data_IF_730089009296
#
_entry.id   IF_730089009296
#
_cell.length_a   1.000
_cell.length_b   1.000
_cell.length_c   1.000
_cell.angle_alpha   90.00
_cell.angle_beta   90.00
_cell.angle_gamma   90.00
#
_symmetry.space_group_name_H-M   'P 1'
#
loop_
_entity.id
_entity.type
_entity.pdbx_description
1 polymer ?
#
# COMPACT_ATOMS: atom_id res chain seq x y z
N UNK A 1 -17.67 7.98 18.63
CA UNK A 1 -16.16 8.72 19.37
C UNK A 1 -15.13 8.09 19.44
N UNK A 2 -14.28 9.18 19.03
CA UNK A 2 -13.24 8.34 18.50
C UNK A 2 -11.76 8.36 20.37
N UNK A 3 -11.74 7.37 20.68
CA UNK A 3 -10.98 7.73 22.13
C UNK A 3 -9.63 8.06 21.87
N UNK A 4 -9.29 8.95 22.20
CA UNK A 4 -7.88 9.45 22.02
C UNK A 4 -6.72 8.46 22.68
N UNK A 5 -6.92 8.46 24.13
CA UNK A 5 -6.41 7.41 25.21
C UNK A 5 -5.90 6.60 24.90
N UNK A 6 -7.51 5.69 24.52
CA UNK A 6 -7.02 4.09 23.87
C UNK A 6 -6.40 3.87 22.61
N UNK A 7 -6.22 5.11 21.74
CA UNK A 7 -5.61 4.78 20.85
C UNK A 7 -4.18 5.05 21.00
N UNK A 8 -3.72 5.82 22.05
CA UNK A 8 -2.44 5.83 22.58
C UNK A 8 -1.43 4.74 23.50
N UNK A 9 -2.96 4.19 24.03
CA UNK A 9 -2.18 2.73 25.36
C UNK A 9 -2.46 2.06 23.97
N UNK A 10 -3.10 1.38 22.69
CA UNK A 10 -2.67 0.77 21.51
C UNK A 10 -1.61 1.12 20.70
N UNK A 11 -1.12 1.99 20.99
CA UNK A 11 -0.15 2.17 20.27
C UNK A 11 1.39 2.22 21.24
N UNK A 12 1.18 2.53 21.92
CA UNK A 12 2.36 2.24 23.19
C UNK A 12 2.31 0.24 22.97
N UNK A 13 1.36 -0.09 23.13
CA UNK A 13 1.61 -2.02 23.35
C UNK A 13 2.18 -2.80 21.43
N UNK A 14 1.46 -1.78 20.61
CA UNK A 14 1.92 -2.14 19.64
C UNK A 14 3.84 -2.37 19.15
N UNK A 15 3.89 -0.77 19.76
CA UNK A 15 5.28 -0.69 20.17
C UNK A 15 6.14 -1.38 20.90
N UNK A 16 5.62 -1.65 22.25
CA UNK A 16 6.30 -2.78 23.03
C UNK A 16 6.57 -4.10 22.20
N UNK A 17 5.71 -4.20 21.83
CA UNK A 17 5.54 -6.08 21.38
C UNK A 17 6.73 -5.97 20.10
N UNK A 18 6.43 -4.76 19.23
CA UNK A 18 7.52 -4.50 18.15
C UNK A 18 8.94 -4.74 18.58
N UNK A 19 9.51 -4.04 19.46
CA UNK A 19 10.54 -3.91 20.38
C UNK A 19 11.05 -5.20 21.22
N UNK A 20 10.46 -5.97 21.90
CA UNK A 20 10.12 -7.44 22.34
C UNK A 20 10.50 -8.58 21.01
N UNK A 21 10.04 -8.45 19.96
CA UNK A 21 10.23 -9.23 18.47
C UNK A 21 11.38 -8.74 17.87
N UNK A 22 12.19 -7.68 18.20
CA UNK A 22 12.83 -6.84 16.98
C UNK A 22 13.65 -7.86 16.55
N UNK A 23 14.94 -8.59 17.11
CA UNK A 23 15.49 -9.59 16.36
C UNK A 23 15.07 -10.40 15.27
N UNK A 24 13.63 -10.63 15.65
CA UNK A 24 13.17 -11.63 14.28
C UNK A 24 12.30 -10.78 13.00
N UNK A 25 12.13 -9.56 13.27
CA UNK A 25 11.59 -8.61 12.34
C UNK A 25 12.97 -7.96 11.69
N UNK A 26 13.28 -7.60 12.23
CA UNK A 26 14.83 -6.63 11.91
C UNK A 26 15.44 -7.01 10.71
N UNK A 27 16.02 -8.41 11.10
CA UNK A 27 16.91 -9.15 10.13
C UNK A 27 16.36 -9.33 8.77
N UNK A 28 14.56 -9.87 8.94
CA UNK A 28 13.93 -10.04 7.44
C UNK A 28 13.86 -8.97 6.85
N UNK A 29 13.26 -7.74 7.31
CA UNK A 29 13.15 -6.57 6.67
C UNK A 29 14.56 -5.69 6.19
N UNK A 30 15.74 -5.70 7.02
CA UNK A 30 17.12 -5.68 6.42
C UNK A 30 16.86 -6.63 5.18
N UNK A 31 16.67 -7.62 4.77
CA UNK A 31 17.43 -8.05 3.66
C UNK A 31 16.10 -7.98 2.98
N UNK A 32 14.67 -7.67 3.52
CA UNK A 32 13.75 -6.84 1.90
C UNK A 32 14.55 -5.92 1.08
N UNK A 33 15.04 -4.90 2.35
CA UNK A 33 16.01 -3.83 1.74
C UNK A 33 17.12 -3.73 0.87
N UNK A 34 17.59 -4.66 0.85
CA UNK A 34 18.84 -5.04 0.16
C UNK A 34 18.56 -5.77 -0.94
N UNK A 35 17.10 -6.46 -1.44
CA UNK A 35 16.90 -7.20 -2.60
C UNK A 35 15.85 -5.79 -3.20
N UNK A 36 15.71 -4.81 -2.79
CA UNK A 36 14.59 -3.99 -3.35
C UNK A 36 16.04 -3.21 -3.90
N UNK A 37 16.45 -2.78 -3.13
CA UNK A 37 17.65 -1.47 -3.81
C UNK A 37 18.69 -2.11 -4.44
N UNK A 38 18.94 -3.71 -4.90
CA UNK A 38 19.82 -4.37 -5.40
C UNK A 38 18.94 -4.48 -7.43
N UNK A 39 17.50 -4.63 -6.97
CA UNK A 39 16.63 -4.37 -8.07
C UNK A 39 16.43 -2.67 -8.32
N UNK A 40 16.26 -2.65 -7.60
CA UNK A 40 15.66 -0.75 -8.18
C UNK A 40 16.54 0.38 -8.90
N UNK A 41 17.66 -0.68 -9.49
CA UNK A 41 18.74 -0.02 -10.21
C UNK A 41 18.24 -0.31 -11.79
N UNK A 42 17.03 -1.32 -12.31
CA UNK A 42 16.67 -1.47 -13.33
C UNK A 42 14.89 -1.26 -13.51
N UNK A 43 14.52 0.12 -14.78
CA UNK A 43 13.65 0.21 -15.05
C UNK A 43 13.08 -1.21 -15.29
N UNK A 44 11.43 -1.02 -15.11
CA UNK A 44 10.35 -2.59 -15.53
C UNK A 44 10.64 -2.09 -16.93
N UNK A 45 10.96 -3.49 -17.72
CA UNK A 45 11.08 -3.78 -19.43
C UNK A 45 9.57 -3.62 -20.00
N UNK A 46 8.91 -3.44 -18.99
CA UNK A 46 7.65 -3.71 -19.78
C UNK A 46 6.49 -2.41 -19.03
N UNK A 47 5.32 -2.19 -19.98
CA UNK A 47 4.50 -1.21 -19.50
C UNK A 47 3.06 -1.54 -19.50
N UNK A 48 2.66 -1.46 -18.67
CA UNK A 48 0.82 -2.00 -18.39
C UNK A 48 -0.03 -0.94 -19.20
N UNK A 49 -1.06 -0.96 -20.57
CA UNK A 49 -1.86 0.24 -20.54
C UNK A 49 -3.18 0.29 -19.47
N UNK A 50 -3.36 1.98 -19.06
CA UNK A 50 -4.58 2.02 -18.37
C UNK A 50 -4.73 1.33 -17.06
N UNK A 51 -5.47 0.77 -16.71
CA UNK A 51 -6.06 0.34 -15.43
C UNK A 51 -5.27 -1.26 -15.27
N UNK A 52 -4.42 -1.68 -15.55
CA UNK A 52 -3.74 -2.80 -15.18
C UNK A 52 -2.72 -2.08 -14.53
N UNK A 53 -2.57 -2.31 -12.98
CA UNK A 53 -1.43 -2.17 -11.88
C UNK A 53 -0.81 -3.10 -11.32
N UNK A 54 0.46 -2.72 -11.91
CA UNK A 54 1.33 -3.64 -11.67
C UNK A 54 2.54 -3.77 -9.96
N UNK A 55 1.91 -5.24 -9.42
CA UNK A 55 2.36 -4.77 -8.29
C UNK A 55 3.91 -5.88 -8.04
N UNK A 56 4.43 -5.84 -6.70
CA UNK A 56 5.39 -6.42 -6.34
C UNK A 56 5.28 -7.31 -5.40
N UNK A 57 5.50 -8.75 -5.88
CA UNK A 57 5.05 -9.84 -4.83
C UNK A 57 6.24 -10.35 -3.95
N UNK A 58 6.11 -9.71 -2.68
CA UNK A 58 7.05 -9.61 -1.58
C UNK A 58 7.47 -11.17 -1.45
N UNK A 59 6.47 -12.22 -1.17
CA UNK A 59 6.82 -13.35 -0.68
C UNK A 59 7.38 -14.30 -1.82
N UNK A 60 7.27 -14.07 -2.93
CA UNK A 60 8.27 -14.58 -4.03
C UNK A 60 9.43 -13.70 -4.33
N UNK A 61 9.56 -12.46 -4.19
CA UNK A 61 10.74 -11.70 -4.14
C UNK A 61 11.61 -12.50 -2.87
N UNK A 62 11.49 -12.79 -1.99
CA UNK A 62 12.21 -13.66 -1.02
C UNK A 62 12.70 -15.35 -1.91
N UNK A 63 11.91 -15.55 -2.28
CA UNK A 63 12.15 -16.42 -2.90
C UNK A 63 13.12 -16.94 -3.90
N UNK A 64 12.55 -15.98 -5.34
CA UNK A 64 13.61 -15.31 -6.07
C UNK A 64 14.80 -14.69 -5.83
N UNK A 65 15.03 -14.15 -4.40
CA UNK A 65 16.60 -13.37 -4.73
C UNK A 65 17.49 -14.08 -4.18
N UNK A 66 17.38 -15.45 -4.28
CA UNK A 66 18.04 -16.68 -3.82
C UNK A 66 18.51 -17.04 -5.28
N UNK A 67 17.65 -16.79 -6.38
CA UNK A 67 17.84 -17.19 -7.68
C UNK A 67 17.40 -15.37 -8.08
N UNK A 68 18.85 -14.97 -8.22
CA UNK A 68 19.19 -13.70 -9.12
C UNK A 68 18.56 -13.63 -10.35
N UNK A 69 18.21 -14.37 -10.47
CA UNK A 69 17.90 -14.26 -12.81
C UNK A 69 16.75 -13.82 -12.45
N UNK A 70 15.48 -13.59 -11.96
CA UNK A 70 14.26 -13.31 -12.48
C UNK A 70 13.28 -12.85 -11.30
N UNK A 71 12.60 -11.53 -11.58
CA UNK A 71 12.00 -11.00 -10.74
C UNK A 71 10.39 -11.07 -11.33
N UNK A 72 9.42 -11.06 -10.13
CA UNK A 72 8.16 -11.64 -9.97
C UNK A 72 7.11 -10.72 -9.68
N UNK A 73 6.29 -10.47 -10.64
CA UNK A 73 5.17 -9.48 -10.12
C UNK A 73 4.00 -9.84 -10.55
N UNK A 74 2.85 -9.14 -10.17
CA UNK A 74 1.70 -9.76 -10.97
C UNK A 74 0.93 -8.43 -10.83
N UNK A 75 0.17 -8.56 -12.33
CA UNK A 75 -1.21 -7.81 -12.26
C UNK A 75 -2.58 -7.54 -11.94
N UNK A 76 -3.03 -6.65 -11.39
CA UNK A 76 -4.24 -6.36 -10.85
C UNK A 76 -5.36 -6.10 -11.40
N UNK A 77 -6.22 -5.91 -11.79
CA UNK A 77 -7.53 -5.51 -12.35
C UNK A 77 -8.85 -5.70 -11.69
N UNK A 78 -9.23 -4.30 -11.45
CA UNK A 78 -10.26 -4.55 -10.54
C UNK A 78 -10.37 -5.28 -9.20
N UNK A 79 -8.97 -4.63 -8.10
CA UNK A 79 -9.17 -5.88 -7.24
C UNK A 79 -8.61 -6.97 -7.24
N UNK A 80 -8.75 -7.54 -8.79
CA UNK A 80 -8.47 -8.99 -8.63
C UNK A 80 -7.03 -9.30 -9.53
N UNK A 81 -6.06 -10.02 -9.15
CA UNK A 81 -5.02 -10.54 -10.02
C UNK A 81 -5.40 -11.32 -11.19
N UNK A 82 -4.77 -10.89 -12.26
CA UNK A 82 -4.99 -11.38 -13.47
C UNK A 82 -4.23 -12.19 -14.49
N UNK A 83 -2.95 -11.42 -13.96
CA UNK A 83 -1.52 -12.48 -14.71
C UNK A 83 -0.49 -12.41 -13.58
N UNK A 84 0.80 -13.14 -13.60
CA UNK A 84 1.85 -13.53 -13.14
C UNK A 84 2.77 -13.07 -14.03
N UNK A 85 3.70 -12.31 -13.95
CA UNK A 85 4.63 -11.60 -14.91
C UNK A 85 5.91 -12.03 -14.35
N UNK A 86 6.71 -12.83 -15.37
CA UNK A 86 7.89 -12.66 -14.89
C UNK A 86 9.01 -12.09 -16.14
N UNK A 87 10.31 -11.94 -14.98
CA UNK A 87 11.42 -11.03 -15.93
C UNK A 87 12.62 -11.61 -15.45
N UNK A 88 12.74 -12.20 -16.65
CA UNK A 88 14.47 -12.46 -16.39
C UNK A 88 15.37 -11.47 -16.83
N UNK A 89 16.35 -11.37 -15.70
CA UNK A 89 17.27 -10.67 -15.75
C UNK A 89 18.70 -10.60 -16.41
N UNK A 90 18.74 -11.38 -17.81
CA UNK A 90 19.91 -11.71 -18.13
C UNK A 90 19.57 -11.21 -19.49
N UNK A 91 18.14 -11.19 -19.80
CA UNK A 91 18.01 -11.01 -21.31
C UNK A 91 16.79 -9.72 -21.64
N UNK A 92 16.08 -9.38 -20.13
CA UNK A 92 15.22 -8.85 -19.88
C UNK A 92 13.98 -9.30 -20.36
N UNK A 93 14.20 -10.79 -21.08
CA UNK A 93 12.54 -10.93 -21.56
C UNK A 93 11.73 -11.23 -20.29
N UNK A 94 10.36 -10.58 -20.63
CA UNK A 94 9.31 -10.98 -19.99
C UNK A 94 7.86 -11.80 -20.44
N UNK A 95 7.46 -12.99 -19.40
CA UNK A 95 6.67 -14.05 -19.87
C UNK A 95 5.45 -13.22 -18.54
N UNK A 96 4.53 -13.91 -19.40
CA UNK A 96 3.39 -13.62 -18.43
C UNK A 96 2.29 -14.94 -18.27
N UNK A 97 1.69 -14.81 -17.10
CA UNK A 97 0.85 -16.58 -17.11
C UNK A 97 -0.67 -15.76 -16.58
N UNK A 98 -1.92 -16.15 -17.11
CA UNK A 98 -3.11 -15.82 -17.05
C UNK A 98 -3.65 -16.42 -15.81
N UNK A 99 -4.74 -16.13 -14.58
CA UNK A 99 -5.06 -16.71 -13.96
C UNK A 99 -6.43 -17.52 -14.56
N UNK A 100 -7.21 -18.50 -14.34
CA UNK A 100 -8.47 -19.29 -14.57
C UNK A 100 -9.39 -18.24 -14.11
N UNK A 101 -9.59 -17.84 -13.30
CA UNK A 101 -10.65 -16.90 -12.99
C UNK A 101 -10.71 -15.82 -14.14
N UNK A 102 -10.26 -15.35 -14.71
CA UNK A 102 -10.33 -14.41 -15.83
C UNK A 102 -11.09 -14.52 -16.14
N UNK A 103 -11.68 -16.01 -17.12
CA UNK A 103 -12.90 -16.15 -17.73
C UNK A 103 -14.38 -16.12 -16.75
N UNK A 104 -14.12 -16.71 -15.80
CA UNK A 104 -15.35 -16.26 -14.95
C UNK A 104 -15.66 -14.94 -14.27
N UNK A 105 -14.54 -14.15 -14.14
CA UNK A 105 -14.47 -12.68 -13.45
C UNK A 105 -14.79 -11.48 -14.87
N UNK A 106 -14.51 -11.60 -16.01
CA UNK A 106 -14.27 -10.63 -16.88
C UNK A 106 -14.60 -11.39 -18.23
N UNK A 107 -15.13 -12.36 -18.35
CA UNK A 107 -15.04 -13.06 -19.63
C UNK A 107 -14.14 -13.40 -20.33
N UNK A 108 -12.66 -13.27 -20.25
CA UNK A 108 -11.05 -13.37 -20.71
C UNK A 108 -11.15 -15.16 -20.67
N UNK A 109 -11.57 -16.13 -21.91
CA UNK A 109 -11.40 -17.25 -21.51
C UNK A 109 -9.86 -18.06 -21.88
N UNK A 110 -9.13 -16.97 -22.72
CA UNK A 110 -7.83 -17.63 -23.12
C UNK A 110 -6.99 -17.95 -21.84
N UNK A 111 -6.44 -19.20 -21.98
CA UNK A 111 -5.34 -19.51 -20.82
C UNK A 111 -4.07 -19.53 -21.38
N UNK A 112 -3.37 -18.37 -20.57
CA UNK A 112 -1.85 -18.31 -21.28
C UNK A 112 -0.82 -18.81 -19.82
N UNK A 113 0.02 -19.57 -20.47
CA UNK A 113 1.31 -20.49 -20.10
C UNK A 113 2.43 -19.77 -20.22
N UNK A 114 2.98 -19.09 -19.40
CA UNK A 114 4.42 -18.34 -19.92
C UNK A 114 5.01 -17.76 -21.43
N UNK A 115 3.69 -16.69 -21.86
CA UNK A 115 4.08 -16.95 -23.24
C UNK A 115 4.49 -15.44 -23.00
N UNK A 116 5.34 -14.91 -23.92
CA UNK A 116 6.07 -13.63 -24.16
C UNK A 116 5.01 -12.32 -24.12
N UNK A 117 5.63 -11.65 -23.39
CA UNK A 117 4.67 -9.91 -22.82
C UNK A 117 4.64 -8.90 -24.12
N UNK A 118 5.48 -9.34 -25.35
CA UNK A 118 5.54 -8.91 -26.35
C UNK A 118 5.04 -9.64 -27.97
N UNK A 119 4.64 -10.77 -27.15
CA UNK A 119 3.46 -11.54 -28.27
C UNK A 119 2.47 -11.20 -28.57
N UNK A 120 1.72 -11.67 -29.90
CA UNK A 120 0.01 -11.18 -30.46
C UNK A 120 -0.65 -11.83 -28.50
N UNK A 121 -0.78 -12.64 -28.47
CA UNK A 121 -1.10 -13.10 -27.28
C UNK A 121 -0.79 -12.28 -26.05
N UNK A 122 -0.06 -11.76 -25.85
CA UNK A 122 0.09 -10.63 -25.15
C UNK A 122 -0.19 -9.10 -25.29
N UNK A 123 -0.66 -9.24 -27.24
CA UNK A 123 -0.87 -8.32 -27.26
C UNK A 123 -2.64 -8.13 -26.94
N UNK A 124 -3.24 -9.08 -27.05
CA UNK A 124 -4.51 -9.44 -27.21
C UNK A 124 -5.25 -9.27 -25.96
N UNK A 125 -4.41 -10.09 -24.97
CA UNK A 125 -4.29 -9.47 -22.74
C UNK A 125 -4.59 -8.42 -22.62
N UNK A 126 -3.19 -7.25 -22.99
CA UNK A 126 -3.43 -6.28 -22.82
C UNK A 126 -4.22 -5.31 -23.50
N UNK A 127 -4.79 -5.45 -24.63
CA UNK A 127 -6.22 -4.81 -24.99
C UNK A 127 -7.60 -5.00 -24.65
N UNK A 128 -7.59 -6.49 -24.02
CA UNK A 128 -8.65 -6.90 -23.59
C UNK A 128 -8.98 -5.92 -21.94
N UNK A 129 -7.99 -5.78 -21.70
CA UNK A 129 -8.27 -5.12 -20.30
C UNK A 129 -8.23 -3.88 -20.27
N UNK A 130 -7.73 -3.12 -21.24
CA UNK A 130 -7.63 -2.04 -21.52
C UNK A 130 -8.68 -1.40 -22.47
N UNK A 131 -9.14 -2.32 -22.69
CA UNK A 131 -10.96 -1.86 -23.57
C UNK A 131 -12.27 -2.03 -22.35
N UNK A 132 -11.82 -3.08 -21.51
CA UNK A 132 -12.70 -3.68 -20.44
C UNK A 132 -13.37 -2.85 -19.65
N UNK A 133 -14.48 -2.22 -19.99
CA UNK A 133 -15.59 -1.00 -19.19
C UNK A 133 -16.56 -1.83 -18.12
N UNK A 134 -16.90 -2.91 -18.31
CA UNK A 134 -17.81 -3.34 -17.28
C UNK A 134 -17.25 -3.69 -15.98
N UNK A 135 -18.02 -3.53 -14.91
CA UNK A 135 -17.81 -3.63 -13.29
C UNK A 135 -17.80 -5.14 -13.35
N UNK A 136 -17.28 -5.43 -12.50
CA UNK A 136 -17.74 -7.48 -12.09
C UNK A 136 -19.19 -6.98 -10.98
N UNK A 137 -19.88 -8.19 -11.74
CA UNK A 137 -20.81 -8.19 -11.42
C UNK A 137 -20.53 -9.25 -9.50
N UNK A 138 -21.02 -8.51 -8.34
CA UNK A 138 -21.56 -9.82 -7.53
C UNK A 138 -20.46 -10.82 -7.18
N UNK A 139 -20.21 -10.62 -5.65
CA UNK A 139 -19.95 -11.86 -4.62
C UNK A 139 -18.46 -12.29 -4.31
N UNK A 140 -18.17 -12.56 -5.84
CA UNK A 140 -16.15 -12.61 -5.54
C UNK A 140 -15.67 -12.19 -5.48
N UNK A 141 -15.25 -10.88 -5.00
CA UNK A 141 -14.48 -10.02 -5.21
C UNK A 141 -14.03 -9.10 -3.84
N UNK A 142 -12.63 -9.08 -3.86
CA UNK A 142 -12.48 -8.20 -3.10
C UNK A 142 -12.49 -6.85 -3.15
N UNK A 143 -13.76 -5.91 -2.86
CA UNK A 143 -14.13 -4.95 -3.13
C UNK A 143 -13.04 -3.96 -2.70
N UNK A 144 -12.35 -4.26 -1.04
CA UNK A 144 -11.25 -3.57 -0.94
C UNK A 144 -10.40 -3.02 -1.45
N UNK A 145 -9.85 -4.22 -2.08
CA UNK A 145 -8.64 -4.20 -3.03
C UNK A 145 -8.85 -3.02 -4.31
N UNK A 146 -10.60 -3.42 -4.95
CA UNK A 146 -10.72 -2.77 -5.93
C UNK A 146 -10.85 -1.52 -5.53
N UNK A 147 -11.46 -0.90 -4.27
CA UNK A 147 -11.25 0.51 -4.12
C UNK A 147 -9.90 1.12 -3.62
N UNK A 148 -8.72 0.17 -2.88
CA UNK A 148 -7.60 0.23 -3.08
C UNK A 148 -6.72 1.19 -4.92
N UNK A 149 -7.13 0.42 -5.53
CA UNK A 149 -7.07 0.66 -7.13
C UNK A 149 -7.37 1.85 -7.53
N UNK A 150 -8.74 2.00 -7.14
CA UNK A 150 -8.93 3.10 -7.20
C UNK A 150 -8.41 4.58 -7.04
N UNK A 151 -8.16 4.60 -5.37
CA UNK A 151 -7.44 5.08 -4.55
C UNK A 151 -6.11 5.18 -5.40
N UNK A 152 -5.27 4.47 -5.18
CA UNK A 152 -4.22 4.20 -6.26
C UNK A 152 -4.19 5.12 -7.51
N UNK A 153 -5.12 4.78 -8.26
CA UNK A 153 -4.98 5.43 -9.61
C UNK A 153 -5.23 7.26 -9.13
N UNK A 154 -5.84 7.48 -8.35
CA UNK A 154 -6.54 9.22 -7.62
C UNK A 154 -5.12 9.92 -7.09
N UNK A 155 -4.34 9.14 -6.32
CA UNK A 155 -3.00 9.54 -5.87
C UNK A 155 -1.73 9.60 -7.19
N UNK A 156 -2.30 8.66 -7.29
CA UNK A 156 -0.87 8.67 -8.80
C UNK A 156 -1.39 9.99 -10.07
N UNK A 157 -2.40 10.55 -10.10
CA UNK A 157 -2.39 11.39 -10.77
C UNK A 157 -1.66 12.62 -11.04
N UNK A 158 -1.20 13.41 -12.13
CA UNK A 158 -0.78 14.63 -11.81
C UNK A 158 -1.10 15.78 -10.79
N UNK A 159 -0.25 16.71 -10.80
CA UNK A 159 -1.21 17.44 -9.60
C UNK A 159 -1.26 18.67 -10.57
N UNK A 160 -2.53 18.73 -10.71
CA UNK A 160 -3.15 19.58 -11.44
C UNK A 160 -4.77 19.89 -11.21
N UNK A 161 -6.02 20.07 -11.85
CA UNK A 161 -7.28 20.77 -11.88
C UNK A 161 -7.98 19.11 -11.14
N UNK A 162 -7.59 18.04 -12.01
CA UNK A 162 -8.20 16.44 -11.78
C UNK A 162 -7.60 15.94 -10.65
N UNK A 163 -6.98 16.25 -9.67
CA UNK A 163 -5.94 15.80 -8.37
C UNK A 163 -7.19 16.54 -7.26
N UNK A 164 -7.41 15.37 -6.50
CA UNK A 164 -8.43 15.59 -5.84
C UNK A 164 -7.44 15.84 -4.19
N UNK A 165 -6.83 15.02 -4.12
CA UNK A 165 -5.78 14.40 -2.93
C UNK A 165 -4.22 14.86 -3.63
N UNK A 166 -3.87 16.34 -3.77
CA UNK A 166 -3.41 17.42 -4.51
C UNK A 166 -1.74 16.91 -3.54
N UNK A 167 -1.74 16.57 -2.16
CA UNK A 167 -1.05 16.25 -1.87
C UNK A 167 -0.60 15.27 -0.83
N UNK A 168 -0.77 14.29 -1.25
CA UNK A 168 -0.41 12.62 -1.35
C UNK A 168 -0.09 12.00 -2.44
N UNK A 169 0.80 11.51 -3.09
CA UNK A 169 1.54 10.61 -3.95
C UNK A 169 1.89 9.10 -3.39
N UNK A 170 1.54 7.94 -3.77
CA UNK A 170 1.74 6.53 -3.16
C UNK A 170 3.01 6.26 -3.36
N UNK A 171 3.89 6.00 -2.43
CA UNK A 171 5.33 5.30 -2.85
C UNK A 171 5.38 3.79 -3.72
N UNK A 172 6.04 4.16 -4.98
CA UNK A 172 5.96 2.95 -5.76
C UNK A 172 7.83 2.86 -5.65
N UNK A 173 7.67 1.27 -5.52
CA UNK A 173 9.07 0.77 -5.86
C UNK A 173 9.13 0.06 -7.06
N UNK A 174 10.65 0.50 -8.08
CA UNK A 174 10.57 0.45 -9.23
C UNK A 174 9.45 0.67 -10.18
N UNK A 175 8.20 1.54 -9.88
CA UNK A 175 7.54 2.01 -10.45
C UNK A 175 6.06 1.05 -10.45
N UNK A 176 6.68 -0.19 -9.55
CA UNK A 176 5.61 -0.42 -9.08
C UNK A 176 4.49 -0.50 -7.88
N UNK A 177 3.54 -0.78 -7.87
CA UNK A 177 2.46 -0.76 -6.71
C UNK A 177 2.83 -1.53 -5.72
N UNK A 178 2.51 -1.90 -4.51
CA UNK A 178 3.31 -2.76 -3.21
C UNK A 178 2.42 -2.94 -2.29
N UNK A 179 2.02 -3.56 -1.39
CA UNK A 179 1.61 -3.69 0.16
C UNK A 179 2.23 -4.25 0.96
N UNK A 180 2.88 -3.16 1.63
CA UNK A 180 4.06 -3.38 2.19
C UNK A 180 3.66 -4.61 3.58
N UNK A 181 4.42 -5.86 3.26
CA UNK A 181 4.32 -6.46 4.43
C UNK A 181 4.60 -6.10 5.66
N UNK A 182 3.56 -6.46 6.90
CA UNK A 182 4.08 -6.32 8.31
C UNK A 182 4.28 -7.33 9.33
N UNK A 183 4.69 -7.61 10.62
CA UNK A 183 4.49 -8.73 11.55
C UNK A 183 3.25 -8.50 12.07
N UNK A 184 2.33 -7.58 11.88
CA UNK A 184 0.99 -7.40 12.56
C UNK A 184 -0.25 -8.28 11.11
N UNK A 185 -0.98 -8.75 12.44
CA UNK A 185 -2.19 -9.03 11.69
C UNK A 185 -3.63 -7.74 11.81
N UNK A 186 -3.58 -6.91 12.25
CA UNK A 186 -4.22 -5.65 12.07
C UNK A 186 -5.91 -5.76 12.07
N UNK A 187 -6.07 -6.47 10.81
CA UNK A 187 -7.90 -6.44 10.57
C UNK A 187 -8.15 -7.65 11.74
N UNK A 188 -7.78 -8.62 12.40
CA UNK A 188 -8.24 -8.85 13.31
C UNK A 188 -8.00 -8.38 14.81
N UNK A 189 -9.38 -8.04 15.20
CA UNK A 189 -9.65 -7.56 16.41
C UNK A 189 -8.85 -7.08 17.44
N UNK A 190 -7.82 -8.46 17.38
CA UNK A 190 -6.52 -8.30 18.53
C UNK A 190 -5.64 -7.81 18.09
N UNK A 191 -4.86 -7.13 16.67
CA UNK A 191 -3.88 -6.83 16.48
C UNK A 191 -2.65 -7.29 16.57
N UNK A 192 -2.85 -8.71 16.32
CA UNK A 192 -2.14 -9.61 16.85
C UNK A 192 -0.45 -9.76 16.02
N UNK A 193 0.39 -10.02 16.62
CA UNK A 193 1.97 -10.31 16.31
C UNK A 193 1.74 -11.65 15.33
N UNK A 194 2.05 -11.42 14.13
CA UNK A 194 2.03 -13.04 13.55
C UNK A 194 3.49 -13.04 13.02
N UNK A 195 4.67 -12.21 13.05
CA UNK A 195 5.95 -12.17 12.74
C UNK A 195 6.10 -12.53 10.96
N UNK A 196 6.30 -13.85 10.52
CA UNK A 196 6.16 -13.45 8.91
C UNK A 196 4.88 -13.78 7.99
N UNK A 197 3.56 -14.21 8.86
CA UNK A 197 2.30 -14.39 8.55
C UNK A 197 1.91 -13.42 9.00
N UNK A 198 2.36 -12.05 9.04
CA UNK A 198 0.92 -10.63 9.47
C UNK A 198 0.54 -10.47 8.18
N UNK A 199 -0.17 -9.19 8.28
CA UNK A 199 -0.92 -8.30 7.08
C UNK A 199 0.12 -7.16 6.52
N UNK A 200 -0.51 -6.79 5.43
CA UNK A 200 0.10 -5.58 4.67
C UNK A 200 -0.61 -4.26 4.69
N UNK A 201 0.57 -3.43 5.03
CA UNK A 201 -0.30 -2.07 4.32
C UNK A 201 -0.86 -1.94 3.16
N UNK A 202 -1.89 -1.50 2.91
CA UNK A 202 -2.74 -0.96 2.04
C UNK A 202 -2.03 0.09 1.29
N UNK A 203 -2.01 1.37 1.52
CA UNK A 203 -0.93 1.96 0.97
C UNK A 203 -0.19 2.45 1.60
N UNK A 204 1.56 2.70 1.45
CA UNK A 204 2.09 3.55 1.91
C UNK A 204 2.27 4.95 0.64
N UNK A 205 2.27 5.99 1.49
CA UNK A 205 2.34 7.24 0.29
C UNK A 205 3.09 8.35 1.30
N UNK A 206 3.39 9.31 0.11
CA UNK A 206 4.36 10.45 0.61
C UNK A 206 3.30 11.24 0.90
N UNK A 207 3.25 12.19 1.91
CA UNK A 207 2.32 13.15 2.14
C UNK A 207 2.96 14.59 2.37
N UNK A 208 2.84 15.54 1.62
CA UNK A 208 3.26 17.34 2.08
C UNK A 208 2.42 17.72 2.69
N UNK A 209 3.20 18.55 3.78
CA UNK A 209 2.97 19.46 5.09
C UNK A 209 3.58 20.52 4.98
N UNK A 210 3.07 21.45 4.19
CA UNK A 210 3.78 22.97 3.20
C UNK A 210 5.40 22.34 2.90
N UNK A 211 6.35 22.86 3.22
CA UNK A 211 7.97 22.44 2.82
C UNK A 211 8.24 20.98 3.26
N UNK A 212 7.75 19.99 4.50
CA UNK A 212 8.31 18.87 4.71
C UNK A 212 7.13 17.73 3.83
N UNK A 213 7.97 16.71 3.97
CA UNK A 213 7.25 15.75 3.29
C UNK A 213 7.52 14.19 4.31
N UNK A 214 6.44 13.62 4.93
CA UNK A 214 6.37 12.88 5.76
C UNK A 214 5.54 11.41 4.97
N UNK A 215 5.81 10.15 5.74
CA UNK A 215 5.06 8.95 4.95
C UNK A 215 3.93 9.08 5.87
N UNK A 216 3.29 8.06 5.06
CA UNK A 216 1.62 7.98 5.46
C UNK A 216 1.17 6.63 5.50
N UNK A 217 0.85 5.97 6.60
CA UNK A 217 0.35 4.55 6.02
C UNK A 217 -1.68 5.01 5.84
N UNK A 218 -1.61 4.59 4.83
CA UNK A 218 -3.21 4.41 4.56
C UNK A 218 -3.97 3.07 4.59
N UNK A 219 -4.84 2.60 5.43
CA UNK A 219 -5.53 1.53 5.64
C UNK A 219 -7.01 1.91 4.48
N UNK A 220 -7.41 1.27 3.71
CA UNK A 220 -8.78 1.15 2.97
C UNK A 220 -9.66 0.53 3.46
N UNK A 221 -11.39 1.07 3.59
CA UNK A 221 -12.19 -0.04 3.68
C UNK A 221 -13.48 0.29 2.50
N UNK A 222 -13.94 -0.72 2.11
CA UNK A 222 -14.74 -0.47 1.22
C UNK A 222 -16.29 -0.59 1.84
N UNK A 223 -17.93 -0.35 0.90
CA UNK A 223 -18.72 0.15 1.63
C UNK A 223 -19.62 -1.39 1.71
N UNK A 224 -19.03 -2.75 1.54
CA UNK A 224 -19.49 -4.14 2.08
C UNK A 224 -19.50 -4.09 3.39
N UNK A 225 -18.72 -2.99 4.00
CA UNK A 225 -18.33 -3.92 5.99
C UNK A 225 -18.75 -2.86 6.45
N UNK A 226 -20.52 -2.62 6.42
CA UNK A 226 -21.26 -1.09 7.29
C UNK A 226 -21.29 -1.32 8.78
N UNK A 227 -20.13 -2.30 9.21
CA UNK A 227 -20.21 -1.88 10.68
C UNK A 227 -18.84 -1.92 11.05
N UNK A 228 -17.90 -1.48 9.74
CA UNK A 228 -16.51 -1.35 10.22
C UNK A 228 -16.41 0.72 10.81
N UNK A 229 -16.04 0.83 11.94
CA UNK A 229 -16.67 2.21 12.11
C UNK A 229 -14.71 2.69 12.31
N UNK A 230 -14.92 3.89 12.18
CA UNK A 230 -13.47 5.02 12.03
C UNK A 230 -12.45 4.55 13.13
N UNK A 231 -13.03 4.40 14.04
CA UNK A 231 -12.10 3.69 15.12
C UNK A 231 -11.13 2.28 15.01
N UNK A 232 -11.95 1.12 14.65
CA UNK A 232 -11.53 0.53 14.11
C UNK A 232 -10.30 0.23 12.79
N UNK A 233 -10.55 1.13 11.99
CA UNK A 233 -9.67 1.43 10.62
C UNK A 233 -8.95 2.41 11.12
N UNK A 234 -8.97 3.54 11.80
CA UNK A 234 -7.99 3.89 12.33
C UNK A 234 -6.68 3.24 13.24
N UNK A 235 -7.50 2.72 14.28
CA UNK A 235 -6.53 1.68 15.31
C UNK A 235 -5.59 0.64 14.14
N UNK A 236 -5.93 0.23 13.08
CA UNK A 236 -5.16 -0.36 12.14
C UNK A 236 -4.29 0.49 11.31
N UNK A 237 -4.34 1.65 11.20
CA UNK A 237 -3.39 2.64 10.19
C UNK A 237 -2.47 3.00 11.75
N UNK A 238 -2.82 3.10 13.00
CA UNK A 238 -1.93 3.04 14.04
C UNK A 238 -1.24 2.17 14.11
N UNK A 239 -1.56 0.93 13.67
CA UNK A 239 -0.72 -0.71 13.77
C UNK A 239 0.18 -0.37 13.41
N UNK A 240 0.07 -0.11 11.59
CA UNK A 240 1.04 -0.54 10.92
C UNK A 240 2.05 1.22 11.31
N UNK A 241 1.52 2.03 10.93
CA UNK A 241 1.88 3.06 11.02
C UNK A 241 3.42 3.10 12.55
N UNK A 242 3.16 2.21 13.73
CA UNK A 242 3.85 2.14 14.41
C UNK A 242 4.94 1.31 14.04
N UNK A 243 4.88 0.02 13.06
CA UNK A 243 5.45 -0.66 12.52
C UNK A 243 6.44 -0.08 11.55
N UNK A 244 5.73 1.17 10.73
CA UNK A 244 6.99 1.52 9.82
C UNK A 244 7.89 2.59 10.43
N UNK A 245 7.48 3.12 11.44
CA UNK A 245 8.41 4.18 12.52
C UNK A 245 9.44 3.13 13.17
N UNK A 246 9.27 2.18 13.56
CA UNK A 246 10.30 1.16 13.98
C UNK A 246 11.12 0.39 13.10
N UNK A 247 10.64 0.59 11.82
CA UNK A 247 11.26 -0.28 10.54
C UNK A 247 12.42 1.75 10.15
N UNK A 248 11.77 2.73 9.91
CA UNK A 248 12.63 4.03 9.70
C UNK A 248 13.84 3.89 10.79
N UNK A 249 13.80 3.26 12.15
CA UNK A 249 14.38 3.56 12.45
C UNK A 249 15.77 2.54 13.22
N UNK A 250 15.33 1.32 12.51
CA UNK A 250 16.11 0.40 12.50
C UNK A 250 17.46 0.35 11.75
N UNK A 251 18.19 -0.78 11.69
CA UNK A 251 19.46 -0.84 11.24
C UNK A 251 19.02 -1.03 9.90
N UNK A 252 18.41 -0.65 9.13
CA UNK A 252 18.28 -1.27 7.53
C UNK A 252 17.30 0.25 7.36
N UNK A 253 16.82 1.48 8.42
CA UNK A 253 16.42 2.91 8.11
C UNK A 253 16.33 3.65 7.35
N UNK A 254 17.89 3.93 7.01
CA UNK A 254 18.30 4.42 5.71
C UNK A 254 17.70 3.51 4.52
N UNK A 255 18.08 2.45 4.74
CA UNK A 255 17.64 1.65 2.69
C UNK A 255 16.45 1.55 2.32
N UNK A 256 15.47 1.65 3.58
CA UNK A 256 13.97 1.66 3.65
C UNK A 256 13.51 3.23 3.06
N UNK A 257 14.21 4.19 3.67
CA UNK A 257 14.27 5.89 3.41
C UNK A 257 14.60 5.95 1.99
N UNK A 258 15.13 5.70 1.35
CA UNK A 258 15.62 5.64 -0.20
C UNK A 258 14.63 4.60 -0.86
N UNK A 259 14.54 3.87 -0.37
CA UNK A 259 13.04 2.73 -1.44
C UNK A 259 12.07 3.59 -1.17
N UNK A 260 11.80 4.14 -0.26
CA UNK A 260 10.09 5.45 -0.30
C UNK A 260 10.50 6.47 -0.92
N UNK A 261 11.54 6.91 -1.40
CA UNK A 261 12.01 7.53 -2.28
C UNK A 261 12.55 9.18 -1.98
N UNK A 262 13.08 9.07 -0.29
CA UNK A 262 13.54 9.98 0.18
C UNK A 262 15.08 10.27 -0.70
N UNK A 263 15.39 10.78 -1.42
CA UNK A 263 16.88 11.59 -1.48
C UNK A 263 17.59 11.92 -0.72
N UNK A 264 17.34 12.54 0.38
CA UNK A 264 18.12 12.41 1.46
C UNK A 264 17.73 11.71 2.56
N UNK A 265 18.87 11.04 3.83
CA UNK A 265 18.50 10.59 4.85
C UNK A 265 17.68 11.39 5.23
N UNK A 266 16.05 10.83 5.84
CA UNK A 266 15.65 11.54 6.59
C UNK A 266 16.97 11.59 8.28
N UNK A 267 17.68 12.89 8.27
CA UNK A 267 18.23 12.68 9.23
C UNK A 267 17.32 12.56 10.35
N UNK A 268 17.44 11.43 10.91
CA UNK A 268 16.20 11.14 11.94
C UNK A 268 16.34 12.71 12.86
N UNK A 269 15.77 13.58 12.57
CA UNK A 269 15.72 14.94 13.21
C UNK A 269 15.92 14.61 14.87
N UNK A 270 16.62 15.12 15.03
CA UNK A 270 16.54 15.61 16.92
C UNK A 270 15.59 16.24 17.17
N UNK A 271 14.39 16.23 16.30
CA UNK A 271 12.87 16.83 16.40
C UNK A 271 11.81 15.51 16.08
N UNK A 272 12.18 14.45 16.52
CA UNK A 272 11.04 13.35 16.48
C UNK A 272 10.91 12.76 14.56
N UNK A 273 10.28 12.12 14.43
CA UNK A 273 9.73 11.73 12.99
C UNK A 273 8.65 11.42 13.26
N UNK A 274 7.40 12.36 12.57
CA UNK A 274 5.87 11.94 12.06
C UNK A 274 5.76 11.09 10.84
N UNK A 275 4.67 9.93 11.42
CA UNK A 275 4.03 9.35 10.15
C UNK A 275 2.59 9.36 10.17
N UNK A 276 2.01 9.98 9.05
CA UNK A 276 0.48 9.57 9.54
C UNK A 276 0.19 8.64 8.99
N UNK A 277 -0.92 8.65 10.39
CA UNK A 277 -2.42 7.39 10.10
C UNK A 277 -3.46 7.54 9.60
N UNK A 278 -3.64 7.07 8.62
CA UNK A 278 -5.05 7.15 7.65
C UNK A 278 -5.96 6.78 7.87
N UNK A 279 -7.03 6.78 7.49
CA UNK A 279 -8.00 5.81 7.62
C UNK A 279 -8.88 6.19 6.74
N UNK A 280 -9.18 5.41 5.29
CA UNK A 280 -9.69 5.86 4.08
C UNK A 280 -10.96 4.72 4.14
N UNK A 281 -12.25 5.37 4.16
CA UNK A 281 -13.56 4.83 3.70
C UNK A 281 -14.48 5.79 3.61
N UNK A 282 -16.10 5.31 3.07
CA UNK A 282 -16.57 5.61 2.74
C UNK A 282 -17.83 6.04 4.34
N UNK A 283 -18.29 7.18 3.85
CA UNK A 283 -19.55 7.41 4.59
C UNK A 283 -18.67 7.82 6.53
N UNK A 284 -17.67 8.43 6.25
CA UNK A 284 -17.00 9.25 7.46
C UNK A 284 -17.91 10.34 7.63
N UNK A 285 -18.41 10.60 9.33
CA UNK A 285 -19.43 11.76 9.23
C UNK A 285 -18.20 12.91 9.85
N UNK A 286 -19.26 14.08 9.69
CA UNK A 286 -18.42 15.24 9.72
C UNK A 286 -17.84 15.17 11.42
N UNK A 287 -18.43 15.22 12.35
CA UNK A 287 -18.09 15.17 13.67
C UNK A 287 -16.47 13.97 14.29
N UNK A 288 -16.69 12.94 13.25
CA UNK A 288 -15.19 12.21 12.94
C UNK A 288 -14.33 12.89 13.03
N UNK A 289 -14.78 13.18 11.46
CA UNK A 289 -13.52 14.60 10.92
C UNK A 289 -12.99 15.70 11.25
N UNK A 290 -13.70 16.00 11.83
CA UNK A 290 -13.22 17.38 13.22
C UNK A 290 -12.55 16.50 14.44
N UNK A 291 -13.25 15.54 14.74
CA UNK A 291 -12.30 15.25 15.94
C UNK A 291 -11.22 14.67 15.30
N UNK A 292 -10.81 13.95 14.17
CA UNK A 292 -9.65 13.66 14.02
C UNK A 292 -8.55 14.68 13.37
N UNK A 293 -9.32 15.98 12.90
CA UNK A 293 -8.23 16.88 13.02
C UNK A 293 -8.11 17.74 13.67
N UNK A 294 -8.90 18.11 14.90
CA UNK A 294 -8.47 18.67 16.43
C UNK A 294 -7.86 17.44 17.36
N UNK A 295 -7.66 15.97 17.21
CA UNK A 295 -7.10 15.26 18.26
C UNK A 295 -5.54 15.50 17.62
N UNK A 296 -4.78 16.31 18.88
CA UNK A 296 -3.16 16.19 18.94
C UNK A 296 -2.52 14.83 18.35
N UNK A 297 -1.29 14.98 17.67
CA UNK A 297 -0.24 14.08 17.68
C UNK A 297 -0.48 12.86 18.54
N UNK A 298 -0.48 11.59 18.37
CA UNK A 298 -0.14 10.41 19.36
C UNK A 298 1.31 10.24 19.81
N UNK A 299 1.87 10.49 20.97
CA UNK A 299 3.71 10.66 21.18
C UNK A 299 3.76 9.37 21.22
N UNK A 300 4.51 8.62 20.51
CA UNK A 300 4.95 7.45 20.01
C UNK A 300 6.65 6.87 20.16
N UNK A 301 6.61 6.27 22.02
CA UNK A 301 8.14 6.54 22.08
C UNK A 301 8.92 7.81 22.77
N UNK A 302 10.18 7.45 23.72
CA UNK A 302 10.86 7.98 24.30
C UNK A 302 11.61 9.55 23.36
N UNK A 303 11.96 9.54 22.18
CA UNK A 303 12.60 10.20 21.24
C UNK A 303 11.13 10.99 20.12
N UNK A 304 10.66 11.64 21.05
CA UNK A 304 9.78 12.71 20.17
C UNK A 304 9.12 12.67 19.28
N UNK A 305 9.14 11.22 18.69
CA UNK A 305 8.31 10.78 17.71
C UNK A 305 6.56 10.80 17.90
N UNK A 306 6.25 10.95 16.35
CA UNK A 306 5.03 11.01 16.77
C UNK A 306 4.04 10.35 15.72
N UNK A 307 2.13 10.01 15.99
CA UNK A 307 1.75 9.57 14.72
C UNK A 307 0.60 10.99 14.78
N UNK A 308 0.67 11.21 13.44
CA UNK A 308 -0.33 12.23 13.55
C UNK A 308 -2.06 11.46 12.43
N UNK A 309 -3.17 11.89 13.25
CA UNK A 309 -4.31 11.16 12.58
C UNK A 309 -4.98 12.06 11.88
N UNK A 310 -5.35 11.19 10.87
CA UNK A 310 -5.77 11.60 9.61
C UNK A 310 -7.01 10.69 8.81
N UNK A 311 -7.83 10.63 8.29
CA UNK A 311 -9.27 10.29 7.23
C UNK A 311 -9.27 11.11 6.26
N UNK A 312 -9.85 10.05 5.31
CA UNK A 312 -10.19 10.10 3.53
C UNK A 312 -11.63 9.48 3.98
N UNK A 313 -12.62 10.69 3.57
CA UNK A 313 -14.31 9.97 3.65
C UNK A 313 -14.54 10.02 1.34
N UNK A 314 -14.64 9.35 1.10
CA UNK A 314 -15.15 8.93 -0.27
C UNK A 314 -16.03 8.35 -0.64
N UNK A 315 -16.71 8.45 -1.75
CA UNK A 315 -17.85 7.47 -2.61
C UNK A 315 -17.54 7.24 -3.78
N UNK A 316 -17.81 5.67 -4.42
CA UNK A 316 -17.41 5.58 -5.31
C UNK A 316 -18.52 5.52 -6.44
N UNK A 317 -18.70 5.72 -7.57
CA UNK A 317 -19.89 6.07 -8.57
C UNK A 317 -19.29 5.16 -10.15
N UNK A 318 -19.49 4.42 -10.72
CA UNK A 318 -19.28 3.89 -12.19
C UNK A 318 -17.55 3.75 -11.83
N UNK A 319 -16.80 3.25 -10.79
CA UNK A 319 -15.35 2.68 -10.85
C UNK A 319 -14.93 4.40 -10.64
N UNK A 320 -15.54 5.45 -10.31
CA UNK A 320 -14.85 6.47 -10.32
C UNK A 320 -14.60 6.79 -8.33
N UNK A 321 -13.47 7.00 -8.53
CA UNK A 321 -13.55 7.37 -6.85
C UNK A 321 -13.92 9.41 -6.76
N UNK A 322 -14.38 9.55 -5.37
CA UNK A 322 -14.80 10.69 -5.26
C UNK A 322 -14.68 11.19 -3.67
N UNK A 323 -13.69 11.84 -4.13
CA UNK A 323 -12.99 12.19 -2.20
C UNK A 323 -14.18 13.64 -1.72
N UNK A 324 -14.84 13.12 -0.98
CA UNK A 324 -16.07 13.51 -0.16
C UNK A 324 -14.83 14.90 0.82
N UNK A 325 -14.36 14.32 1.28
CA UNK A 325 -13.85 15.03 2.98
C UNK A 325 -11.95 14.45 3.37
N UNK A 326 -11.47 14.82 3.99
CA UNK A 326 -10.61 14.57 4.33
C UNK A 326 -10.03 15.25 5.81
N UNK A 327 -8.97 15.17 6.38
CA UNK A 327 -9.17 15.65 7.88
C UNK A 327 -8.06 16.91 7.75
N UNK A 328 -6.99 16.96 6.93
CA UNK A 328 -5.92 17.66 6.90
C UNK A 328 -6.91 19.31 6.65
N UNK A 329 -6.05 20.02 7.37
CA UNK A 329 -6.52 21.74 7.28
C UNK A 329 -5.88 22.31 6.21
N UNK A 330 -6.72 22.98 5.54
CA UNK A 330 -6.72 23.99 4.64
C UNK A 330 -5.81 24.62 4.73
#
# INVERSE_FOLDING_TARGET
MIDVKKLQDHANNVLRILRDNKSEWEERYAKYADIFLSASASSLPFECPGELFTYINFSTALKNCTNKTTAKYFLRYQGQNVADIEVTKKDSKVTFTTYNTNDSNFGYSTNVKKADWISDVGKEFRNFFATYKRRIDNGRRNEEHRIQNLLFRELSKKIGKDKQLKYIQPVKLQNCFFEMPTPFKASDHTHSYRGKNGGGVDILACVRHGNSTRLGVIEVKDETKPNENIELVINQAVTYACFIRELLRSKSGDKWQKLFGYTKPITVPSSGLIIDAIAAMPNISEDDIKQLASTKRLRVAVEDDYLELHCISFCENNNQLNILRHSWAR
#
